data_IF_606426429131
#
_entry.id   IF_606426429131
#
_cell.length_a   1.000
_cell.length_b   1.000
_cell.length_c   1.000
_cell.angle_alpha   90.00
_cell.angle_beta   90.00
_cell.angle_gamma   90.00
#
_symmetry.space_group_name_H-M   'P 1'
#
loop_
_entity.id
_entity.type
_entity.pdbx_description
1 polymer ?
#
# COMPACT_ATOMS: atom_id res chain seq x y z
N UNK A 1 17.50 3.43 28.71
CA UNK A 1 17.15 2.76 27.46
C UNK A 1 15.89 2.62 26.88
N UNK A 2 15.02 3.61 26.66
CA UNK A 2 13.83 4.11 26.65
C UNK A 2 14.16 4.72 24.87
N UNK A 3 15.02 5.42 24.88
CA UNK A 3 15.37 6.00 23.63
C UNK A 3 16.04 5.40 22.49
N UNK A 4 16.53 4.50 22.34
CA UNK A 4 17.39 3.61 21.20
C UNK A 4 15.80 2.73 20.64
N UNK A 5 14.81 2.16 21.70
CA UNK A 5 13.46 1.74 20.71
C UNK A 5 12.76 2.42 20.46
N UNK A 6 12.43 4.08 20.50
CA UNK A 6 11.98 4.94 19.90
C UNK A 6 12.79 5.25 18.56
N UNK A 7 13.96 5.46 18.40
CA UNK A 7 14.75 5.35 17.07
C UNK A 7 14.29 4.04 16.04
N UNK A 8 13.66 2.72 16.67
CA UNK A 8 14.38 1.95 16.04
C UNK A 8 12.88 1.89 15.28
N UNK A 9 11.73 2.58 15.73
CA UNK A 9 10.55 2.52 15.64
C UNK A 9 10.13 3.64 14.59
N UNK A 10 10.81 4.62 15.02
CA UNK A 10 11.16 5.61 13.74
C UNK A 10 11.15 5.20 12.51
N UNK A 11 12.17 4.45 12.12
CA UNK A 11 13.24 3.77 10.47
C UNK A 11 12.34 2.91 10.88
N UNK A 12 11.28 2.57 11.14
CA UNK A 12 10.50 1.51 10.54
C UNK A 12 9.52 2.09 10.00
N UNK A 13 8.91 2.86 10.39
CA UNK A 13 7.59 3.91 10.03
C UNK A 13 8.20 4.54 9.08
N UNK A 14 9.33 5.24 8.98
CA UNK A 14 9.83 5.88 7.70
C UNK A 14 10.07 5.40 6.40
N UNK A 15 10.56 4.02 6.93
CA UNK A 15 10.82 3.03 5.53
C UNK A 15 9.48 2.42 4.94
N UNK A 16 8.36 2.07 6.14
CA UNK A 16 7.26 1.33 5.83
C UNK A 16 6.32 3.15 5.08
N UNK A 17 6.72 4.35 5.11
CA UNK A 17 6.11 5.57 4.46
C UNK A 17 6.78 5.29 3.04
N UNK A 18 8.05 5.79 2.93
CA UNK A 18 8.74 5.21 1.56
C UNK A 18 8.15 3.91 0.49
N UNK A 19 7.85 2.82 1.21
CA UNK A 19 7.05 1.74 0.24
C UNK A 19 5.74 1.96 0.14
N UNK A 20 4.77 2.93 0.75
CA UNK A 20 3.48 2.99 0.96
C UNK A 20 3.39 4.38 -0.27
N UNK A 21 4.74 4.72 -0.46
CA UNK A 21 4.69 6.36 -1.51
C UNK A 21 5.47 5.42 -2.95
N UNK A 22 6.13 4.59 -2.90
CA UNK A 22 6.35 4.13 -4.09
C UNK A 22 5.34 3.37 -4.80
N UNK A 23 4.35 2.32 -3.78
CA UNK A 23 3.09 1.46 -4.42
C UNK A 23 2.49 2.26 -4.66
N UNK A 24 2.32 3.73 -4.35
CA UNK A 24 1.34 4.78 -4.72
C UNK A 24 1.75 5.25 -5.94
N UNK A 25 3.12 5.21 -6.43
CA UNK A 25 3.43 5.73 -7.42
C UNK A 25 3.49 4.80 -8.98
N UNK A 26 3.60 3.83 -8.27
CA UNK A 26 3.50 2.81 -9.48
C UNK A 26 2.18 2.22 -9.90
N UNK A 27 1.12 2.51 -9.10
CA UNK A 27 -0.40 2.04 -9.03
C UNK A 27 -0.77 3.60 -9.94
N UNK A 28 -0.21 4.77 -10.48
CA UNK A 28 -0.68 5.62 -10.86
C UNK A 28 0.16 4.88 -12.54
N UNK A 29 1.25 4.63 -12.47
CA UNK A 29 1.78 4.53 -13.78
C UNK A 29 1.28 3.02 -14.16
N UNK A 30 0.93 2.04 -13.58
CA UNK A 30 0.27 1.24 -13.94
C UNK A 30 -1.22 0.71 -13.58
N UNK A 31 -1.78 -0.23 -13.57
CA UNK A 31 -3.39 -0.72 -13.75
C UNK A 31 -3.11 -1.14 -11.71
N UNK A 32 -3.77 0.06 -11.46
CA UNK A 32 -3.99 -0.09 -9.38
C UNK A 32 -4.67 -1.31 -9.02
N UNK A 33 -5.98 -1.67 -9.78
CA UNK A 33 -6.78 -2.82 -9.29
C UNK A 33 -5.90 -4.29 -9.72
N UNK A 34 -4.75 -4.15 -10.78
CA UNK A 34 -3.74 -5.62 -11.01
C UNK A 34 -3.10 -5.42 -10.13
N UNK A 35 -2.25 -4.20 -9.58
CA UNK A 35 -1.41 -4.13 -8.48
C UNK A 35 -2.11 -4.38 -7.16
N UNK A 36 -2.84 -4.27 -6.56
CA UNK A 36 -4.16 -4.62 -5.65
C UNK A 36 -3.60 -6.37 -5.44
N UNK A 37 -4.15 -6.85 -6.62
CA UNK A 37 -4.37 -7.78 -6.90
C UNK A 37 -3.22 -8.84 -6.52
N UNK A 38 -2.43 -8.56 -7.34
CA UNK A 38 -1.01 -8.90 -7.47
C UNK A 38 -0.17 -8.93 -5.50
N UNK A 39 -0.09 -7.58 -5.36
CA UNK A 39 0.09 -7.29 -3.52
C UNK A 39 -0.77 -8.27 -2.63
N UNK A 40 -2.08 -8.67 -2.93
CA UNK A 40 -2.68 -9.85 -2.10
C UNK A 40 -2.39 -10.93 -2.39
N UNK A 41 -2.30 -11.98 -3.54
CA UNK A 41 -1.46 -12.51 -3.90
C UNK A 41 -0.16 -13.10 -3.66
N UNK A 42 0.87 -12.18 -3.19
CA UNK A 42 2.23 -12.53 -2.86
C UNK A 42 2.36 -12.26 -1.12
N UNK A 43 1.07 -11.50 -0.58
CA UNK A 43 1.14 -11.71 0.77
C UNK A 43 0.42 -13.10 1.13
N UNK A 44 -0.26 -13.55 0.26
CA UNK A 44 -0.91 -15.09 0.66
C UNK A 44 0.25 -16.35 0.20
N UNK A 45 1.45 -15.63 -0.65
CA UNK A 45 2.58 -16.51 -0.60
C UNK A 45 3.48 -16.56 0.54
N UNK A 46 3.26 -15.65 0.59
CA UNK A 46 4.38 -15.08 1.85
C UNK A 46 3.86 -16.04 3.40
N UNK A 47 2.40 -15.40 3.85
CA UNK A 47 1.74 -16.71 4.75
C UNK A 47 2.04 -18.19 4.46
N UNK A 48 1.79 -18.55 3.79
CA UNK A 48 2.18 -19.42 3.04
C UNK A 48 3.53 -20.52 3.81
N UNK A 49 4.45 -19.22 3.22
CA UNK A 49 5.72 -19.74 3.25
C UNK A 49 6.17 -19.21 5.28
N UNK A 50 5.61 -18.97 5.86
CA UNK A 50 5.18 -18.98 7.73
C UNK A 50 6.36 -17.30 7.57
N UNK A 51 6.32 -16.71 6.57
CA UNK A 51 6.71 -15.05 6.69
C UNK A 51 5.80 -14.22 7.12
N UNK A 52 4.96 -14.03 7.99
CA UNK A 52 3.71 -13.22 8.40
C UNK A 52 4.08 -12.37 8.64
N UNK A 53 5.39 -11.47 9.19
CA UNK A 53 5.64 -10.30 9.33
C UNK A 53 5.67 -9.51 7.74
N UNK A 54 6.42 -10.28 7.15
CA UNK A 54 6.08 -9.97 5.27
C UNK A 54 4.91 -9.71 4.91
N UNK A 55 3.62 -10.91 5.12
CA UNK A 55 3.27 -10.77 4.95
C UNK A 55 1.81 -9.34 4.88
N UNK A 56 2.16 -9.33 6.33
CA UNK A 56 1.72 -7.82 7.29
C UNK A 56 1.96 -6.32 6.44
N UNK A 57 3.14 -6.63 5.80
CA UNK A 57 3.80 -5.36 5.37
C UNK A 57 3.40 -5.29 3.98
N UNK A 58 2.93 -6.68 3.52
CA UNK A 58 2.52 -6.45 1.66
C UNK A 58 1.44 -6.03 1.97
N UNK A 59 0.30 -6.79 3.05
CA UNK A 59 -0.91 -6.84 3.06
C UNK A 59 -1.67 -5.23 3.31
N UNK A 60 -0.30 -4.25 4.23
CA UNK A 60 -0.90 -2.92 3.84
C UNK A 60 -0.40 -1.90 2.96
N UNK A 61 0.52 -2.70 2.07
CA UNK A 61 0.62 -1.99 0.90
C UNK A 61 -0.27 -1.87 -0.41
N UNK A 62 -0.91 -3.36 -0.34
CA UNK A 62 -2.30 -3.41 -0.99
C UNK A 62 -3.17 -2.39 -0.28
N UNK A 63 -3.57 -2.40 1.18
CA UNK A 63 -4.41 -1.55 2.04
C UNK A 63 -4.25 0.07 1.10
N UNK A 64 -3.12 0.61 0.92
CA UNK A 64 -2.93 1.64 0.48
C UNK A 64 -2.92 1.82 -1.09
N UNK A 65 -2.75 1.21 -2.14
CA UNK A 65 -3.59 1.25 -3.11
C UNK A 65 -4.78 1.18 -3.25
N UNK A 66 -5.25 0.11 -2.42
CA UNK A 66 -6.74 0.45 -2.29
C UNK A 66 -7.29 1.38 -1.69
N UNK A 67 -7.18 2.08 -0.68
CA UNK A 67 -7.46 3.57 0.18
C UNK A 67 -7.10 4.73 -1.13
N UNK A 68 -5.70 4.46 -1.51
CA UNK A 68 -5.56 6.16 -2.55
C UNK A 68 -5.52 5.79 -3.94
N UNK A 69 -5.52 5.14 -4.34
CA UNK A 69 -6.39 4.53 -5.65
C UNK A 69 -7.79 4.13 -6.48
N UNK A 70 -7.79 3.03 -5.68
CA UNK A 70 -9.18 2.62 -5.97
C UNK A 70 -10.21 3.14 -5.57
N UNK A 71 -10.63 3.95 -4.07
CA UNK A 71 -11.61 4.50 -3.47
C UNK A 71 -11.59 6.14 -4.24
N UNK A 72 -10.21 6.17 -4.47
CA UNK A 72 -10.09 7.89 -4.76
C UNK A 72 -10.86 8.19 -6.34
N UNK A 73 -10.22 7.02 -7.54
CA UNK A 73 -10.72 7.01 -8.82
C UNK A 73 -12.07 6.64 -8.73
N UNK A 74 -13.11 6.02 -8.29
CA UNK A 74 -14.08 5.85 -7.63
C UNK A 74 -15.13 7.01 -8.00
N UNK A 75 -14.14 7.82 -6.74
CA UNK A 75 -14.68 9.41 -6.70
C UNK A 75 -14.50 10.17 -8.08
N UNK A 76 -13.15 10.20 -8.44
CA UNK A 76 -12.81 11.55 -9.50
C UNK A 76 -13.70 10.64 -10.97
N UNK A 77 -13.88 9.33 -11.04
CA UNK A 77 -14.94 9.48 -12.12
C UNK A 77 -16.46 9.38 -11.92
N UNK A 78 -17.04 9.52 -11.00
CA UNK A 78 -18.21 10.22 -10.26
C UNK A 78 -18.31 11.96 -10.84
N UNK A 79 -17.26 12.62 -10.52
CA UNK A 79 -16.63 13.81 -10.57
C UNK A 79 -16.81 14.31 -11.71
N UNK A 80 -17.02 13.89 -12.97
CA UNK A 80 -17.37 14.81 -14.21
C UNK A 80 -18.44 15.00 -14.06
N UNK A 81 -18.75 16.30 -13.59
CA UNK A 81 -19.90 17.20 -13.67
C UNK A 81 -19.44 18.02 -14.92
N UNK A 82 -20.56 18.07 -16.06
CA UNK A 82 -20.40 18.26 -17.29
C UNK A 82 -21.41 19.57 -16.91
N UNK A 83 -19.84 20.76 -16.53
CA UNK A 83 -20.51 22.40 -16.33
C UNK A 83 -20.08 22.67 -18.10
N UNK A 84 -21.51 23.21 -18.11
CA UNK A 84 -22.00 23.73 -19.39
C UNK A 84 -20.62 24.32 -20.33
#
# INVERSE_FOLDING_TARGET
>A
MTTLRRTDAQVLEAYTDALKALVTALGWQIDPVRLHADLQSIAGIARKGGNGTSAGLIDELAHTVETRLLTTRVSVERTVIPFR
#
